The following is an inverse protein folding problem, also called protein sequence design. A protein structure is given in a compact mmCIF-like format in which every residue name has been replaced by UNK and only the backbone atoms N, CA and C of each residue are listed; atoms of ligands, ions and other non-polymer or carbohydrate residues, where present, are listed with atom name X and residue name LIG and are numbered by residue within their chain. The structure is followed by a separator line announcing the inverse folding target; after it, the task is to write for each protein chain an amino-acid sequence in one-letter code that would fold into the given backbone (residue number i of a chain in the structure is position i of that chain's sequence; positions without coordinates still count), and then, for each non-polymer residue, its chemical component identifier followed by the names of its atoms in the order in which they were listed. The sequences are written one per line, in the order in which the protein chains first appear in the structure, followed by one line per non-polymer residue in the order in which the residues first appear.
data_IF_251872076693
#
_entry.id   IF_251872076693
#
_cell.length_a   1.000
_cell.length_b   1.000
_cell.length_c   1.000
_cell.angle_alpha   90.00
_cell.angle_beta   90.00
_cell.angle_gamma   90.00
#
_symmetry.space_group_name_H-M   'P 1'
#
loop_
_entity.id
_entity.type
_entity.pdbx_description
1 polymer ?
#
# COMPACT_ATOMS: atom_id res chain seq x y z
N UNK A 1 -28.43 5.04 1.00
CA UNK A 1 -28.20 3.80 0.93
C UNK A 1 -27.15 3.95 -0.07
N UNK A 2 -26.60 5.18 -0.73
CA UNK A 2 -25.23 5.01 -1.42
C UNK A 2 -23.95 4.87 0.09
N UNK A 3 -23.64 5.19 1.12
CA UNK A 3 -23.09 5.04 1.85
C UNK A 3 -22.55 3.72 2.11
N UNK A 4 -23.23 2.34 2.57
CA UNK A 4 -23.13 1.20 2.21
C UNK A 4 -22.50 0.38 1.33
N UNK A 5 -22.79 0.92 0.22
CA UNK A 5 -22.10 0.81 -1.28
C UNK A 5 -20.53 0.95 -1.07
N UNK A 6 -20.83 2.43 -1.24
CA UNK A 6 -19.29 2.83 -1.06
C UNK A 6 -17.89 2.21 -0.24
N UNK A 7 -17.99 1.80 0.93
CA UNK A 7 -17.10 0.87 2.16
C UNK A 7 -17.28 -0.49 1.57
N UNK A 8 -18.26 -1.05 0.92
CA UNK A 8 -18.47 -2.20 0.26
C UNK A 8 -17.31 -2.69 -0.62
N UNK A 9 -17.33 -1.18 -1.58
CA UNK A 9 -16.03 -1.39 -2.25
C UNK A 9 -14.69 -1.28 -2.21
N UNK A 10 -14.68 -0.09 -0.88
CA UNK A 10 -13.66 0.34 -0.85
C UNK A 10 -13.23 -1.12 0.23
N UNK A 11 -13.29 -1.69 1.22
CA UNK A 11 -12.50 -2.90 1.75
C UNK A 11 -11.52 -4.09 0.77
N UNK A 12 -12.46 -4.10 -0.12
CA UNK A 12 -11.47 -4.74 -0.99
C UNK A 12 -10.90 -4.56 -1.65
N UNK A 13 -10.08 -3.66 -2.02
CA UNK A 13 -9.72 -2.50 -2.78
C UNK A 13 -8.24 -2.43 -1.41
N UNK A 14 -8.38 -1.72 -0.33
CA UNK A 14 -7.84 -1.62 0.68
C UNK A 14 -7.24 -2.93 1.04
N UNK A 15 -7.68 -4.41 1.26
CA UNK A 15 -7.22 -5.53 1.31
C UNK A 15 -5.92 -5.72 0.32
N UNK A 16 -6.42 -5.28 -1.23
CA UNK A 16 -5.36 -5.56 -1.83
C UNK A 16 -4.55 -4.69 -2.09
N UNK A 17 -4.83 -3.83 -1.74
CA UNK A 17 -3.36 -2.84 -1.78
C UNK A 17 -2.68 -3.05 -0.21
N UNK A 18 -2.59 -3.61 0.51
CA UNK A 18 -2.25 -3.67 2.07
C UNK A 18 -1.38 -5.40 1.39
N UNK A 19 -1.49 -6.08 0.62
CA UNK A 19 -0.62 -6.99 -0.06
C UNK A 19 0.38 -6.65 -0.82
N UNK A 20 1.55 -5.76 0.04
CA UNK A 20 3.00 -5.22 -0.15
C UNK A 20 4.02 -6.19 0.62
N UNK A 21 4.48 -6.99 0.01
CA UNK A 21 6.03 -7.48 0.25
C UNK A 21 6.96 -6.69 0.62
N UNK A 22 7.36 -6.01 -0.36
CA UNK A 22 8.32 -4.82 -1.07
C UNK A 22 8.25 -3.99 0.62
N UNK A 23 7.16 -3.50 0.53
CA UNK A 23 6.72 -2.46 2.37
C UNK A 23 7.62 -3.11 3.08
N UNK A 24 6.73 -4.03 3.67
CA UNK A 24 6.69 -4.80 4.41
C UNK A 24 8.46 -5.05 4.57
N UNK A 25 9.17 -5.70 3.81
CA UNK A 25 10.80 -5.57 3.78
C UNK A 25 11.70 -4.63 4.19
N UNK A 26 11.31 -3.79 3.42
CA UNK A 26 12.21 -2.20 3.30
C UNK A 26 11.58 -1.79 4.95
N UNK A 27 10.34 -1.98 5.41
CA UNK A 27 10.12 -1.44 7.03
C UNK A 27 11.13 -2.00 7.80
N UNK A 28 11.27 -3.33 7.69
CA UNK A 28 11.56 -4.34 8.54
C UNK A 28 12.95 -4.05 8.73
N UNK A 29 13.57 -3.92 7.02
CA UNK A 29 15.40 -3.54 7.64
C UNK A 29 15.18 -2.37 8.00
N UNK A 30 14.30 -1.30 7.27
CA UNK A 30 15.06 0.37 8.32
C UNK A 30 14.57 0.14 9.83
N UNK A 31 13.47 -0.57 10.01
CA UNK A 31 13.59 -1.12 11.70
C UNK A 31 15.06 -1.53 11.99
N UNK A 32 15.44 -2.72 11.69
CA UNK A 32 16.34 -3.64 12.05
C UNK A 32 17.54 -3.00 12.14
N UNK A 33 18.03 -1.84 10.97
CA UNK A 33 19.23 -1.24 10.95
C UNK A 33 19.33 -0.08 11.81
N UNK A 34 18.33 0.09 12.32
CA UNK A 34 18.35 1.75 13.02
C UNK A 34 18.62 1.55 14.62
N UNK A 35 19.31 2.63 14.75
CA UNK A 35 19.90 2.89 16.34
C UNK A 35 18.63 3.15 17.73
N UNK A 36 17.36 3.73 17.05
CA UNK A 36 16.10 3.91 16.94
C UNK A 36 15.27 3.88 16.56
N UNK A 37 14.39 2.31 16.71
CA UNK A 37 13.54 1.53 16.05
C UNK A 37 12.29 2.37 16.07
N UNK A 38 11.64 2.99 16.93
CA UNK A 38 10.47 3.77 17.24
C UNK A 38 10.83 5.02 16.42
N UNK A 39 11.31 6.33 15.87
CA UNK A 39 11.80 6.88 15.72
C UNK A 39 11.64 6.26 13.97
N UNK A 40 12.43 5.20 13.65
CA UNK A 40 12.77 4.98 12.85
C UNK A 40 11.43 4.23 11.72
N UNK A 41 10.42 3.50 12.39
CA UNK A 41 9.26 3.28 12.19
C UNK A 41 8.58 4.07 12.26
N UNK A 42 8.09 4.89 13.02
CA UNK A 42 7.24 6.25 12.66
C UNK A 42 7.27 6.85 11.45
N UNK A 43 8.98 7.29 11.61
CA UNK A 43 9.04 8.17 10.26
C UNK A 43 8.55 7.58 8.68
N UNK A 44 8.95 6.22 8.75
CA UNK A 44 8.11 5.85 7.86
C UNK A 44 7.01 5.29 7.46
N UNK A 45 6.46 5.46 8.46
CA UNK A 45 4.52 5.39 8.42
C UNK A 45 4.04 6.38 7.74
N UNK A 46 4.65 7.98 8.24
CA UNK A 46 3.93 8.64 7.92
C UNK A 46 4.69 9.41 6.39
N UNK A 47 5.81 8.86 6.08
CA UNK A 47 6.16 8.50 4.56
C UNK A 47 5.53 7.99 3.54
N UNK A 48 5.08 6.79 4.34
CA UNK A 48 3.92 5.89 3.74
C UNK A 48 2.60 6.55 3.61
N UNK A 49 1.94 7.41 4.75
CA UNK A 49 0.47 7.96 4.67
C UNK A 49 0.69 8.93 3.72
N UNK A 50 1.86 9.42 3.19
CA UNK A 50 1.67 11.22 2.38
C UNK A 50 1.81 10.38 1.11
N UNK A 51 2.05 9.38 0.48
CA UNK A 51 2.27 8.68 -0.18
C UNK A 51 0.99 8.57 -0.87
N UNK A 52 0.73 7.26 0.50
CA UNK A 52 -0.79 6.83 0.13
C UNK A 52 -2.16 7.93 -0.06
N UNK A 53 -2.30 9.13 0.77
CA UNK A 53 -3.31 10.51 0.70
C UNK A 53 -3.11 11.26 -0.73
N UNK A 54 -1.78 11.39 -1.34
CA UNK A 54 -1.31 11.77 -2.47
C UNK A 54 -2.45 10.82 -3.81
N UNK A 55 -1.91 9.55 -3.71
CA UNK A 55 -2.44 8.63 -4.38
C UNK A 55 -4.10 8.80 -4.55
N UNK A 56 -4.68 8.91 -3.36
CA UNK A 56 -5.98 8.73 -2.58
C UNK A 56 -7.01 10.18 -3.49
N UNK A 57 -6.16 11.42 -3.09
CA UNK A 57 -6.34 12.60 -3.76
C UNK A 57 -6.37 12.93 -5.27
N UNK A 58 -5.42 11.96 -6.05
CA UNK A 58 -5.83 11.85 -7.50
C UNK A 58 -6.38 10.90 -7.95
N UNK A 59 -6.76 9.81 -7.11
CA UNK A 59 -8.16 9.08 -7.62
C UNK A 59 -9.24 9.56 -7.55
N UNK A 60 -9.64 10.39 -6.32
CA UNK A 60 -10.74 11.48 -6.19
C UNK A 60 -11.12 12.23 -7.13
N UNK A 61 -10.06 13.25 -7.54
CA UNK A 61 -9.48 13.96 -8.67
C UNK A 61 -9.82 13.33 -9.89
N UNK A 62 -9.57 12.30 -10.50
CA UNK A 62 -9.87 11.79 -11.48
C UNK A 62 -11.19 11.17 -11.60
N UNK A 63 -12.23 10.58 -10.44
CA UNK A 63 -13.50 10.00 -10.06
C UNK A 63 -14.02 11.40 -10.77
N UNK A 64 -13.90 12.63 -9.61
CA UNK A 64 -14.53 13.71 -9.95
C UNK A 64 -14.73 14.48 -11.62
N UNK A 65 -13.52 14.32 -12.03
CA UNK A 65 -13.35 15.06 -13.31
C UNK A 65 -14.35 14.43 -14.24
N UNK A 66 -14.40 12.82 -14.05
CA UNK A 66 -15.26 12.07 -14.81
C UNK A 66 -16.73 12.17 -15.06
N UNK A 67 -17.42 12.91 -13.75
CA UNK A 67 -18.37 13.06 -13.74
C UNK A 67 -18.77 14.58 -13.86
N UNK A 68 -17.69 15.41 -13.83
CA UNK A 68 -18.11 16.88 -14.61
C UNK A 68 -17.71 17.11 -15.99
N UNK A 69 -17.43 16.05 -16.56
CA UNK A 69 -17.14 16.08 -18.20
C UNK A 69 -18.93 15.54 -18.93
N UNK A 70 -19.33 14.51 -18.29
CA UNK A 70 -20.57 13.64 -18.65
C UNK A 70 -20.02 12.10 -19.18
N UNK A 71 -18.52 12.13 -18.81
CA UNK A 71 -17.99 10.83 -19.42
C UNK A 71 -17.53 9.96 -17.93
N UNK A 72 -18.82 10.30 -16.78
CA UNK A 72 -18.89 8.93 -15.88
C UNK A 72 -19.49 8.34 -16.41
N UNK A 73 -19.89 7.79 -17.93
CA UNK A 73 -20.50 6.41 -18.50
C UNK A 73 -20.03 5.18 -18.22
N UNK A 74 -20.72 3.70 -18.27
CA UNK A 74 -20.02 2.92 -17.75
C UNK A 74 -19.05 1.97 -19.01
N UNK A 75 -19.38 2.55 -20.28
CA UNK A 75 -18.29 2.48 -20.62
C UNK A 75 -16.87 3.04 -21.13
N UNK A 76 -16.64 4.30 -20.50
CA UNK A 76 -15.80 5.31 -20.54
C UNK A 76 -15.00 4.21 -19.30
N UNK A 77 -15.70 4.84 -17.95
CA UNK A 77 -14.99 3.71 -16.97
C UNK A 77 -14.84 2.58 -17.11
N UNK A 78 -14.80 1.64 -17.69
CA UNK A 78 -15.17 0.24 -17.82
C UNK A 78 -13.59 0.01 -19.11
N UNK A 79 -13.11 1.19 -19.75
CA UNK A 79 -11.92 0.86 -20.35
C UNK A 79 -10.82 1.68 -19.90
N UNK A 80 -11.29 2.89 -18.82
CA UNK A 80 -10.00 3.23 -18.23
C UNK A 80 -9.55 1.94 -17.20
N UNK A 81 -10.01 1.33 -16.68
CA UNK A 81 -10.26 -0.03 -15.48
C UNK A 81 -9.55 -1.42 -16.19
N UNK A 82 -9.89 -1.00 -17.55
CA UNK A 82 -9.38 -2.71 -18.81
C UNK A 82 -8.07 -2.03 -18.75
N UNK A 83 -7.48 -0.54 -18.79
CA UNK A 83 -6.36 0.29 -19.61
C UNK A 83 -5.35 0.01 -17.77
N UNK A 84 -6.00 0.34 -16.90
CA UNK A 84 -4.98 0.09 -15.62
C UNK A 84 -5.40 -1.37 -15.19
N UNK A 85 -6.07 -2.39 -15.76
CA UNK A 85 -5.69 -4.40 -15.57
C UNK A 85 -4.79 -4.39 -16.42
N UNK A 86 -4.95 -3.92 -17.63
CA UNK A 86 -3.76 -4.40 -18.15
C UNK A 86 -2.15 -3.81 -18.38
N UNK A 87 -2.53 -2.55 -17.35
CA UNK A 87 -1.14 -2.52 -17.03
C UNK A 87 -0.70 -3.13 -15.68
N UNK A 88 -1.70 -3.51 -14.97
CA UNK A 88 -1.39 -4.28 -13.81
C UNK A 88 -0.27 -5.43 -14.68
N UNK A 89 -1.29 -6.19 -15.10
CA UNK A 89 -0.68 -7.43 -15.87
C UNK A 89 0.51 -7.61 -17.00
N UNK A 90 0.89 -6.43 -16.85
CA UNK A 90 2.06 -6.21 -17.77
C UNK A 90 3.13 -5.58 -16.63
N UNK A 91 2.98 -4.80 -15.37
CA UNK A 91 3.58 -4.90 -14.75
C UNK A 91 3.62 -6.15 -13.47
N UNK A 92 2.66 -6.99 -13.27
CA UNK A 92 2.80 -8.57 -12.60
C UNK A 92 3.69 -9.53 -13.44
N UNK A 93 3.14 -9.34 -14.82
CA UNK A 93 4.68 -10.17 -15.55
C UNK A 93 5.69 -9.37 -15.44
N UNK A 94 6.13 -8.21 -15.20
CA UNK A 94 7.90 -7.62 -15.18
C UNK A 94 8.07 -8.06 -13.68
N UNK A 95 7.25 -8.04 -13.05
CA UNK A 95 7.62 -8.48 -11.40
C UNK A 95 8.26 -9.74 -11.54
N UNK A 96 7.38 -10.69 -12.05
CA UNK A 96 7.39 -12.29 -11.75
C UNK A 96 8.62 -12.13 -12.90
N UNK A 97 9.39 -11.76 -13.88
CA UNK A 97 10.59 -11.77 -14.29
C UNK A 97 11.72 -10.87 -13.89
N UNK A 98 11.19 -9.92 -12.80
CA UNK A 98 12.72 -8.83 -12.22
C UNK A 98 12.72 -10.10 -11.09
N UNK A 99 13.75 -9.97 -11.03
CA UNK A 99 14.74 -10.64 -10.19
C UNK A 99 14.69 -10.11 -8.59
N UNK A 100 14.14 -11.17 -8.05
CA UNK A 100 13.85 -10.98 -6.33
C UNK A 100 15.47 -10.02 -6.02
N UNK A 101 14.88 -8.62 -5.28
CA UNK A 101 15.74 -7.81 -4.69
C UNK A 101 16.07 -8.34 -3.55
N UNK A 102 16.69 -9.66 -3.58
CA UNK A 102 18.50 -10.05 -2.63
C UNK A 102 19.12 -8.46 -2.76
N UNK A 103 18.88 -7.82 -1.26
CA UNK A 103 19.81 -6.73 -1.26
C UNK A 103 20.04 -5.81 -2.45
N UNK A 104 18.97 -5.17 -2.82
CA UNK A 104 19.37 -3.57 -3.63
C UNK A 104 20.46 -2.75 -2.63
N UNK A 105 21.58 -3.06 -2.93
CA UNK A 105 22.86 -2.35 -2.41
C UNK A 105 22.96 -1.11 -2.47
N UNK A 106 22.22 -0.10 -3.14
CA UNK A 106 22.24 0.81 -3.29
C UNK A 106 21.13 1.94 -2.11
N UNK A 107 20.17 1.07 -1.71
CA UNK A 107 19.12 1.48 -0.40
C UNK A 107 20.02 1.18 0.32
N UNK A 108 20.36 -0.26 0.87
CA UNK A 108 21.10 -0.22 1.85
C UNK A 108 22.44 0.65 2.16
N UNK A 109 23.01 0.99 1.50
CA UNK A 109 23.45 2.12 2.05
C UNK A 109 23.12 3.83 1.85
N UNK A 110 21.97 3.55 1.20
CA UNK A 110 21.38 5.01 1.80
C UNK A 110 20.63 4.73 3.56
N UNK A 111 20.46 3.75 3.74
CA UNK A 111 20.32 3.06 5.35
C UNK A 111 21.71 3.67 6.13
N UNK A 112 22.80 3.51 5.98
CA UNK A 112 24.06 3.76 6.75
C UNK A 112 23.58 5.17 7.33
N UNK A 113 23.08 4.96 8.34
CA UNK A 113 22.61 6.56 8.91
C UNK A 113 23.55 6.77 10.27
N UNK A 114 24.24 7.81 9.74
CA UNK A 114 25.19 9.02 11.21
C UNK A 114 24.65 8.97 12.40
N UNK A 115 25.15 7.60 13.18
CA UNK A 115 24.12 7.61 13.99
C UNK A 115 24.80 8.78 15.07
N UNK A 116 25.71 9.67 14.82
CA UNK A 116 25.32 11.13 15.49
C UNK A 116 24.86 12.34 14.91
N UNK A 117 23.44 11.70 13.91
CA UNK A 117 22.77 12.61 13.57
C UNK A 117 22.13 13.51 13.95
N UNK A 118 20.95 14.41 13.99
CA UNK A 118 20.01 14.72 14.92
C UNK A 118 18.58 14.04 14.85
N UNK A 119 17.70 13.75 15.69
CA UNK A 119 16.60 13.34 15.64
C UNK A 119 15.83 13.68 14.62
N UNK A 120 15.75 14.79 14.17
CA UNK A 120 15.21 15.80 12.80
C UNK A 120 15.67 14.83 11.17
N UNK A 121 17.19 15.31 11.34
CA UNK A 121 17.90 14.49 10.27
C UNK A 121 17.88 12.78 9.85
N UNK A 122 17.94 12.25 11.28
CA UNK A 122 17.16 10.70 11.38
C UNK A 122 15.49 10.82 10.48
N UNK A 123 14.60 11.36 10.88
CA UNK A 123 13.17 11.69 11.04
C UNK A 123 12.97 11.60 9.58
N UNK A 124 13.94 12.76 8.98
CA UNK A 124 13.96 13.28 7.46
C UNK A 124 14.58 11.64 6.51
N UNK A 125 15.05 11.16 7.01
CA UNK A 125 15.79 10.02 6.08
C UNK A 125 14.84 8.76 6.06
N UNK A 126 14.61 8.46 7.14
CA UNK A 126 13.46 7.37 7.25
C UNK A 126 12.12 7.47 6.20
N UNK A 127 11.75 8.71 7.02
CA UNK A 127 10.19 9.85 5.88
C UNK A 127 10.43 9.37 4.87
N UNK A 128 11.92 9.82 4.08
CA UNK A 128 12.03 9.82 2.79
C UNK A 128 12.20 8.43 2.42
N UNK A 129 12.17 7.81 2.97
CA UNK A 129 12.30 5.81 2.59
C UNK A 129 10.66 5.54 2.66
N UNK A 130 10.27 5.71 3.60
CA UNK A 130 8.98 5.51 3.68
C UNK A 130 8.29 5.97 2.12
N UNK A 131 8.48 7.04 1.67
CA UNK A 131 7.86 8.24 0.95
C UNK A 131 8.16 6.86 -0.64
N UNK A 132 9.50 6.93 -1.10
CA UNK A 132 10.35 6.09 -1.89
C UNK A 132 9.83 4.80 -1.77
N UNK A 133 9.41 4.47 -0.89
CA UNK A 133 9.07 3.40 -1.05
C UNK A 133 7.21 2.59 -1.26
N UNK A 134 6.70 3.59 -1.18
CA UNK A 134 5.10 3.83 -1.68
C UNK A 134 4.76 3.99 -2.86
N UNK A 135 6.20 5.53 -3.12
CA UNK A 135 5.63 5.48 -4.50
C UNK A 135 6.04 4.88 -5.69
N UNK A 136 7.20 4.12 -5.45
CA UNK A 136 7.54 3.13 -6.42
C UNK A 136 6.66 1.72 -6.03
N UNK A 137 5.96 1.45 -5.27
CA UNK A 137 5.04 0.30 -4.77
C UNK A 137 3.58 0.53 -6.03
N UNK A 138 3.86 0.03 -6.98
CA UNK A 138 2.57 -0.14 -7.55
C UNK A 138 1.92 -0.83 -7.32
N UNK A 139 2.14 -2.36 -6.91
CA UNK A 139 1.01 -3.33 -6.50
C UNK A 139 0.07 -2.54 -5.31
N UNK A 140 0.69 -1.60 -4.58
CA UNK A 140 -0.64 -0.61 -3.81
C UNK A 140 -0.90 0.47 -4.48
N UNK A 141 -0.09 1.19 -4.70
CA UNK A 141 -0.72 2.42 -5.70
C UNK A 141 -1.87 2.20 -6.61
N UNK A 142 -2.36 1.23 -7.28
CA UNK A 142 -3.60 1.06 -8.33
C UNK A 142 -4.36 0.62 -7.77
N UNK A 143 -4.67 -0.13 -6.07
CA UNK A 143 -6.07 -0.23 -6.04
C UNK A 143 -6.02 1.17 -5.10
N UNK A 144 -5.24 2.22 -4.15
CA UNK A 144 -5.31 3.63 -4.16
C UNK A 144 -6.00 3.98 -4.65
N UNK A 145 -5.69 4.46 -5.89
CA UNK A 145 -6.06 5.31 -7.24
C UNK A 145 -7.34 4.78 -7.47
N UNK A 146 -7.92 3.18 -7.43
CA UNK A 146 -9.07 2.94 -7.98
C UNK A 146 -9.88 3.22 -6.65
N UNK A 147 -9.73 2.87 -5.66
CA UNK A 147 -10.35 3.44 -4.80
C UNK A 147 -10.66 4.75 -4.15
N UNK A 148 -9.58 5.61 -4.48
CA UNK A 148 -9.82 7.11 -4.90
C UNK A 148 -10.89 7.47 -5.91
N UNK A 149 -10.88 6.55 -7.27
CA UNK A 149 -11.65 7.11 -7.97
C UNK A 149 -13.17 6.99 -7.44
N UNK A 150 -13.62 6.10 -7.02
CA UNK A 150 -14.90 5.27 -6.31
C UNK A 150 -15.23 6.16 -5.68
N UNK A 151 -14.48 6.32 -4.47
CA UNK A 151 -15.04 8.39 -3.19
C UNK A 151 -15.35 9.03 -4.07
N UNK A 152 -14.06 10.22 -5.33
CA UNK A 152 -14.42 10.42 -6.42
C UNK A 152 -15.74 10.62 -7.15
N UNK A 153 -16.16 9.25 -7.63
CA UNK A 153 -17.46 9.35 -8.16
C UNK A 153 -18.51 9.26 -7.42
N UNK A 154 -18.82 8.54 -5.73
CA UNK A 154 -19.78 7.95 -4.98
C UNK A 154 -20.62 9.73 -4.53
N UNK A 155 -19.92 10.46 -4.61
CA UNK A 155 -20.74 12.40 -4.12
C UNK A 155 -21.64 11.92 -2.78
N UNK A 156 -20.99 11.21 -2.02
CA UNK A 156 -21.50 10.82 -0.91
C UNK A 156 -21.18 12.10 0.80
N UNK A 157 -20.33 12.81 0.56
CA UNK A 157 -20.40 13.89 1.29
C UNK A 157 -19.09 13.28 1.66
N UNK A 158 -18.09 15.11 2.22
CA UNK A 158 -16.92 15.21 3.11
C UNK A 158 -16.97 14.20 4.07
N UNK A 159 -17.83 13.83 5.25
CA UNK A 159 -17.56 12.86 6.18
C UNK A 159 -17.39 11.50 5.79
N UNK A 160 -18.52 10.80 4.98
CA UNK A 160 -17.99 9.77 4.35
C UNK A 160 -16.93 9.25 3.99
N UNK A 161 -16.68 10.25 2.70
CA UNK A 161 -15.40 10.15 1.93
C UNK A 161 -14.08 10.45 3.09
N UNK A 162 -14.33 11.09 4.07
CA UNK A 162 -13.05 10.77 4.79
C UNK A 162 -12.74 9.90 5.95
N UNK A 163 -14.17 9.14 6.24
CA UNK A 163 -13.97 7.99 7.10
C UNK A 163 -13.66 7.09 5.96
N UNK A 164 -14.31 6.87 4.55
CA UNK A 164 -13.48 5.53 3.58
C UNK A 164 -12.08 5.76 3.48
N UNK A 165 -11.42 6.99 3.22
CA UNK A 165 -9.90 7.40 3.11
C UNK A 165 -9.47 6.66 4.72
N UNK A 166 -10.02 7.09 5.64
CA UNK A 166 -9.40 6.87 7.19
C UNK A 166 -9.15 5.04 6.90
N UNK A 167 -10.14 4.35 6.48
CA UNK A 167 -10.76 2.72 6.76
C UNK A 167 -9.39 2.48 5.42
N UNK A 168 -9.69 2.78 4.42
CA UNK A 168 -8.63 2.75 3.73
C UNK A 168 -7.31 2.46 3.71
N UNK A 169 -6.81 3.83 4.28
CA UNK A 169 -5.46 3.65 5.01
C UNK A 169 -5.02 2.74 6.08
N UNK A 170 -5.96 2.86 6.90
CA UNK A 170 -5.67 1.38 8.20
C UNK A 170 -5.76 0.18 7.56
N UNK A 171 -6.45 -0.01 6.54
CA UNK A 171 -6.25 -1.34 6.04
C UNK A 171 -4.81 -1.87 5.35
N UNK A 172 -5.08 -1.12 4.71
CA UNK A 172 -3.98 -0.77 3.79
C UNK A 172 -2.39 -0.83 3.96
N UNK A 173 -2.12 -0.11 4.91
CA UNK A 173 -1.36 0.22 6.24
C UNK A 173 -1.04 -1.39 7.45
N UNK A 174 -1.93 -1.84 7.46
CA UNK A 174 -2.10 -3.14 8.66
C UNK A 174 -0.65 -3.80 8.73
N UNK A 175 0.18 -4.11 7.56
CA UNK A 175 0.80 -4.93 7.25
C UNK A 175 2.48 -4.19 7.41
N UNK A 176 2.26 -2.79 8.19
CA UNK A 176 3.12 -1.77 8.24
C UNK A 176 3.08 -1.80 10.35
N UNK A 177 1.80 -1.36 10.32
CA UNK A 177 1.09 -0.88 11.52
C UNK A 177 1.02 -2.20 12.90
N UNK A 178 1.23 -3.47 12.15
CA UNK A 178 1.05 -4.25 13.28
C UNK A 178 2.91 -5.03 14.08
N UNK A 179 3.78 -5.05 12.79
CA UNK A 179 5.26 -4.90 13.22
C UNK A 179 5.79 -3.35 14.16
N UNK A 180 5.01 -2.04 13.68
CA UNK A 180 5.11 -1.02 14.41
C UNK A 180 4.84 -0.58 15.84
N UNK A 181 3.84 -1.61 15.58
CA UNK A 181 2.96 -1.88 17.18
C UNK A 181 3.63 -2.40 18.11
N UNK A 182 4.12 -3.48 18.02
CA UNK A 182 5.22 -5.17 18.52
C UNK A 182 6.14 -3.93 18.73
N UNK A 183 7.16 -3.47 17.82
CA UNK A 183 8.41 -2.58 18.45
C UNK A 183 7.96 -1.60 19.52
N UNK A 184 7.23 -0.70 19.19
CA UNK A 184 6.90 0.24 20.07
C UNK A 184 6.30 0.12 21.57
N UNK A 185 5.23 -1.29 21.34
CA UNK A 185 5.12 -1.80 22.86
C UNK A 185 5.52 -2.85 23.58
N UNK A 186 6.37 -3.48 22.79
CA UNK A 186 7.53 -4.70 23.61
C UNK A 186 9.04 -4.90 22.62
N UNK A 187 9.06 -3.36 23.28
CA UNK A 187 10.46 -3.25 22.22
C UNK A 187 12.16 -4.72 22.87
N UNK A 188 11.77 -5.08 24.06
CA UNK A 188 12.47 -6.08 25.17
C UNK A 188 12.57 -7.03 24.04
N UNK A 189 11.66 -7.55 23.65
CA UNK A 189 11.05 -9.02 23.06
C UNK A 189 11.03 -8.78 21.29
N UNK A 190 11.10 -7.51 20.86
CA UNK A 190 11.13 -7.39 19.43
C UNK A 190 13.05 -7.70 19.14
N UNK A 191 13.64 -7.13 19.79
CA UNK A 191 15.22 -7.53 20.35
C UNK A 191 15.38 -8.91 19.90
N UNK A 192 14.79 -9.33 20.55
CA UNK A 192 14.72 -11.50 20.25
C UNK A 192 14.25 -12.07 19.54
N UNK A 193 13.48 -11.36 18.90
CA UNK A 193 12.76 -11.82 17.42
C UNK A 193 12.91 -11.39 15.80
N UNK A 194 14.00 -10.36 16.20
CA UNK A 194 14.40 -9.70 14.86
C UNK A 194 15.10 -10.63 13.99
N UNK A 195 16.18 -11.22 14.48
CA UNK A 195 17.01 -11.94 13.97
C UNK A 195 16.50 -13.45 13.43
N UNK A 196 15.34 -13.65 13.83
CA UNK A 196 15.11 -15.25 13.46
C UNK A 196 13.82 -14.57 12.30
N UNK A 197 13.29 -13.50 12.87
CA UNK A 197 12.20 -13.18 12.15
C UNK A 197 12.87 -12.70 10.45
N UNK A 198 14.30 -11.52 10.43
CA UNK A 198 14.45 -11.45 9.16
C UNK A 198 15.04 -12.43 8.33
N UNK A 199 15.40 -13.34 8.97
CA UNK A 199 15.83 -14.49 8.08
C UNK A 199 14.92 -15.60 7.43
N UNK A 200 13.39 -15.91 8.48
CA UNK A 200 12.32 -16.43 7.92
C UNK A 200 11.39 -15.65 6.94
N UNK A 201 11.57 -14.25 7.36
CA UNK A 201 11.03 -13.69 5.97
C UNK A 201 11.35 -13.63 4.27
N UNK A 202 12.80 -13.61 4.78
CA UNK A 202 13.90 -13.73 3.35
C UNK A 202 13.66 -14.98 2.56
N UNK A 203 13.25 -16.13 3.63
CA UNK A 203 13.39 -17.18 2.61
C UNK A 203 11.99 -17.49 2.30
N UNK A 204 10.98 -16.97 3.03
CA UNK A 204 9.48 -17.46 2.78
C UNK A 204 8.69 -16.20 1.92
N UNK A 205 9.50 -15.06 2.11
CA UNK A 205 8.54 -14.01 0.77
C UNK A 205 7.38 -14.50 0.04
N UNK A 206 7.82 -15.24 -0.81
CA UNK A 206 7.31 -15.45 -1.95
C UNK A 206 6.09 -16.73 -1.94
N UNK A 207 6.17 -17.22 -0.58
CA UNK A 207 4.87 -18.30 -0.15
C UNK A 207 4.09 -17.27 0.21
N UNK A 208 3.84 -16.90 0.78
CA UNK A 208 3.27 -15.33 1.72
C UNK A 208 2.53 -14.48 0.58
N UNK A 209 3.47 -14.23 -0.32
CA UNK A 209 2.99 -13.58 -1.35
C UNK A 209 1.97 -13.83 -2.20
N UNK A 210 2.16 -15.51 -2.67
CA UNK A 210 1.57 -16.38 -3.37
C UNK A 210 0.45 -16.31 -3.05
N UNK A 211 0.21 -16.64 -1.59
CA UNK A 211 -1.17 -17.31 -0.84
C UNK A 211 -2.12 -15.94 -0.75
N UNK A 212 -1.90 -15.03 -0.44
CA UNK A 212 -2.55 -13.72 -0.56
C UNK A 212 -2.52 -13.38 -2.26
N UNK A 213 -1.88 -13.20 -3.16
CA UNK A 213 -2.16 -12.96 -4.52
C UNK A 213 -3.56 -13.77 -4.93
N UNK A 214 -3.55 -15.26 -4.97
CA UNK A 214 -4.01 -16.09 -5.08
C UNK A 214 -5.77 -16.27 -4.51
N UNK A 215 -5.82 -15.69 -2.87
CA UNK A 215 -6.96 -15.14 -2.28
C UNK A 215 -7.73 -13.81 -3.46
N UNK A 216 -6.94 -12.64 -3.61
CA UNK A 216 -7.26 -11.52 -3.92
C UNK A 216 -7.58 -11.70 -5.19
N UNK A 217 -6.93 -12.59 -6.21
CA UNK A 217 -7.38 -13.02 -7.71
C UNK A 217 -8.69 -13.62 -7.87
N UNK A 218 -8.95 -14.22 -6.65
CA UNK A 218 -10.19 -15.31 -6.88
C UNK A 218 -11.32 -14.20 -6.68
N UNK A 219 -11.10 -12.83 -5.52
CA UNK A 219 -12.19 -12.07 -4.71
C UNK A 219 -12.10 -11.03 -5.83
N UNK A 220 -11.36 -10.53 -6.79
CA UNK A 220 -11.69 -10.04 -7.99
C UNK A 220 -12.27 -9.99 -8.99
N UNK A 221 -11.91 -11.39 -9.34
CA UNK A 221 -12.69 -12.25 -10.16
C UNK A 221 -13.97 -12.64 -9.96
N UNK A 222 -14.69 -12.53 -8.51
CA UNK A 222 -15.93 -12.81 -8.34
C UNK A 222 -16.48 -11.47 -8.71
N UNK A 223 -15.90 -10.35 -8.03
CA UNK A 223 -16.37 -9.04 -7.93
C UNK A 223 -16.73 -8.55 -9.75
N UNK A 224 -15.95 -8.71 -10.64
CA UNK A 224 -15.76 -8.67 -12.09
C UNK A 224 -17.34 -9.49 -12.61
N UNK A 225 -17.24 -10.77 -12.40
CA UNK A 225 -18.28 -11.64 -12.43
C UNK A 225 -19.88 -10.49 -11.87
N UNK A 226 -19.88 -10.28 -10.84
CA UNK A 226 -21.09 -9.67 -10.07
C UNK A 226 -21.42 -8.16 -11.03
N UNK A 227 -20.72 -7.68 -11.34
CA UNK A 227 -20.88 -6.36 -12.79
C UNK A 227 -20.98 -6.58 -13.51
N UNK A 228 -21.04 -7.96 -13.87
CA UNK A 228 -20.96 -8.39 -15.52
C UNK A 228 -22.24 -8.72 -15.33
N UNK A 229 -22.95 -8.58 -14.92
CA UNK A 229 -24.32 -9.63 -14.47
C UNK A 229 -24.83 -10.49 -15.37
N UNK A 230 -23.51 -11.65 -14.89
CA UNK A 230 -23.25 -12.87 -15.44
C UNK A 230 -23.69 -13.93 -14.35
N UNK A 231 -23.91 -13.17 -13.17
CA UNK A 231 -24.86 -13.91 -12.19
C UNK A 231 -25.74 -12.79 -11.23
#
# INVERSE_FOLDING_TARGET
MGDVNLIAQIIPLAWAAAVSPTALSLFLITMSMSDNPKLSGLSFYVGAIFVLLLTVFLGIFLGSALTSTGHGDPATTGAIDLFLGAILVLLGIKSFFSKSHGKNSSLIKYLRIDVQASNFAKFRQYFTIGLLTFLTNLSTAIFILAAGREIGLAKTGIWVDVGAIVLLTLITLIVIEVPLLFFVLMPKSAEKVSEPMDKWLSKHSNLVMAIFLLIIGFLVIYNGISHLKII
#
